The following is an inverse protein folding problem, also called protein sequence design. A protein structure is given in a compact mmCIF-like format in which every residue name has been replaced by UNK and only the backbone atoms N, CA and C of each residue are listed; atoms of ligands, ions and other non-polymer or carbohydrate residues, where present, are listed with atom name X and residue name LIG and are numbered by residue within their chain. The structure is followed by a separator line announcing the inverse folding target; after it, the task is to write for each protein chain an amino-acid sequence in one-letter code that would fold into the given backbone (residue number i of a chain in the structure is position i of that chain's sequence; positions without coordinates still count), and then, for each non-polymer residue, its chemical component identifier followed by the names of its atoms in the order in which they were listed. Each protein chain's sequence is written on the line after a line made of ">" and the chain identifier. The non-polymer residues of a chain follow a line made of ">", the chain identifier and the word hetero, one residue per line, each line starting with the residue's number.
data_IF_572513332939
#
_entry.id   IF_572513332939
#
_cell.length_a   1.000
_cell.length_b   1.000
_cell.length_c   1.000
_cell.angle_alpha   90.00
_cell.angle_beta   90.00
_cell.angle_gamma   90.00
#
_symmetry.space_group_name_H-M   'P 1'
#
loop_
_entity.id
_entity.type
_entity.pdbx_description
1 polymer ?
#
# COMPACT_ATOMS: atom_id res chain seq x y z
N UNK A 1 3.99 -17.52 -10.11
CA UNK A 1 3.83 -19.03 -9.28
C UNK A 1 3.26 -19.37 -8.40
N UNK A 2 3.87 -18.99 -6.96
CA UNK A 2 2.22 -19.31 -5.64
C UNK A 2 1.39 -18.70 -5.61
N UNK A 3 1.00 -17.50 -6.37
CA UNK A 3 -0.38 -16.58 -6.18
C UNK A 3 -1.18 -17.97 -7.28
N UNK A 4 -0.86 -17.68 -8.21
CA UNK A 4 -1.69 -18.11 -9.43
C UNK A 4 -1.83 -19.44 -9.49
N UNK A 5 -1.07 -20.32 -8.64
CA UNK A 5 -1.67 -21.78 -8.68
C UNK A 5 -2.48 -22.05 -7.43
N UNK A 6 -2.77 -21.01 -6.51
CA UNK A 6 -3.16 -21.23 -4.92
C UNK A 6 -4.83 -19.87 -4.79
N UNK A 7 -4.67 -18.92 -5.73
CA UNK A 7 -5.47 -17.89 -5.61
C UNK A 7 -5.85 -17.97 -7.28
N UNK A 8 -6.30 -18.64 -8.72
CA UNK A 8 -6.27 -18.40 -9.65
C UNK A 8 -7.36 -17.68 -10.08
N UNK A 9 -8.05 -16.74 -9.61
CA UNK A 9 -8.77 -15.89 -9.31
C UNK A 9 -8.48 -14.39 -9.63
N UNK A 10 -7.44 -14.26 -8.38
CA UNK A 10 -6.55 -13.03 -7.33
C UNK A 10 -5.39 -12.66 -8.93
N UNK A 11 -5.82 -10.97 -9.03
CA UNK A 11 -5.05 -10.29 -9.60
C UNK A 11 -3.74 -10.50 -8.44
N UNK A 12 -2.54 -10.16 -9.21
CA UNK A 12 -1.05 -10.09 -8.38
C UNK A 12 -0.33 -8.84 -9.33
N UNK A 13 -0.25 -8.03 -8.04
CA UNK A 13 0.64 -6.82 -8.08
C UNK A 13 1.76 -6.62 -6.78
N UNK A 14 2.82 -5.78 -7.79
CA UNK A 14 4.01 -5.49 -6.94
C UNK A 14 3.76 -4.42 -5.96
N UNK A 15 4.26 -4.47 -5.00
CA UNK A 15 4.58 -3.37 -3.90
C UNK A 15 5.09 -2.39 -4.71
N UNK A 16 4.80 -1.05 -5.07
CA UNK A 16 5.73 -0.24 -5.53
C UNK A 16 6.62 0.50 -5.07
N UNK A 17 6.41 0.46 -3.19
CA UNK A 17 7.11 0.61 -2.22
C UNK A 17 8.55 -0.13 -3.03
N UNK A 18 8.59 -1.12 -2.76
CA UNK A 18 9.78 -2.24 -2.39
C UNK A 18 10.36 -2.24 -4.28
N UNK A 19 9.65 -2.16 -5.10
CA UNK A 19 9.89 -1.89 -6.71
C UNK A 19 11.14 -0.35 -6.18
N UNK A 20 10.83 0.69 -5.91
CA UNK A 20 11.19 1.86 -5.68
C UNK A 20 12.47 2.05 -4.86
N UNK A 21 12.18 0.96 -3.50
CA UNK A 21 13.61 0.85 -2.91
C UNK A 21 14.66 -0.39 -3.39
N UNK A 22 13.93 -1.05 -4.09
CA UNK A 22 15.17 -1.82 -5.35
C UNK A 22 15.82 -0.79 -5.94
N UNK A 23 15.02 -0.33 -7.07
CA UNK A 23 15.47 0.74 -7.54
C UNK A 23 16.66 1.86 -7.61
N UNK A 24 16.05 2.66 -5.95
CA UNK A 24 17.43 3.05 -5.40
C UNK A 24 18.48 2.70 -5.00
N UNK A 25 18.08 1.39 -4.73
CA UNK A 25 19.55 0.81 -4.36
C UNK A 25 20.36 0.74 -5.74
N UNK A 26 20.02 0.22 -7.01
CA UNK A 26 20.61 0.30 -7.67
C UNK A 26 21.18 1.72 -8.86
N UNK A 27 19.94 2.80 -8.47
CA UNK A 27 20.54 3.99 -9.64
C UNK A 27 21.41 4.82 -8.57
N UNK A 28 20.77 4.84 -7.14
CA UNK A 28 20.99 5.86 -6.20
C UNK A 28 20.68 7.13 -6.53
N UNK A 29 19.38 7.55 -7.75
CA UNK A 29 18.88 8.87 -7.90
C UNK A 29 17.59 8.90 -7.81
N UNK A 30 17.00 9.94 -6.70
CA UNK A 30 15.81 10.55 -6.20
C UNK A 30 14.48 10.75 -7.73
N UNK A 31 15.01 11.99 -8.46
CA UNK A 31 14.58 11.75 -9.38
C UNK A 31 14.06 11.23 -10.62
N UNK A 32 14.76 9.31 -10.79
CA UNK A 32 14.41 8.85 -11.15
C UNK A 32 13.03 7.81 -10.38
N UNK A 33 13.67 7.49 -9.24
CA UNK A 33 12.51 7.35 -7.91
C UNK A 33 11.30 7.87 -8.09
N UNK A 34 11.53 9.19 -8.59
CA UNK A 34 10.12 10.24 -8.21
C UNK A 34 9.40 10.01 -9.48
N UNK A 35 10.03 9.82 -10.48
CA UNK A 35 9.51 9.56 -12.14
C UNK A 35 9.01 8.11 -12.18
N UNK A 36 9.67 7.24 -11.87
CA UNK A 36 9.14 5.68 -11.33
C UNK A 36 8.04 5.44 -10.20
N UNK A 37 7.75 6.44 -9.30
CA UNK A 37 6.26 6.58 -8.55
C UNK A 37 5.25 7.21 -9.22
N UNK A 38 5.73 8.27 -9.61
CA UNK A 38 4.47 9.18 -10.81
C UNK A 38 4.38 8.11 -11.92
N UNK A 39 5.02 7.07 -12.80
CA UNK A 39 4.72 6.65 -13.69
C UNK A 39 3.71 5.29 -13.10
N UNK A 40 3.57 4.61 -11.81
CA UNK A 40 3.10 3.78 -11.63
C UNK A 40 1.97 4.48 -10.79
N UNK A 41 1.68 5.46 -10.48
CA UNK A 41 0.48 6.43 -10.55
C UNK A 41 -0.10 6.86 -11.59
N UNK A 42 0.84 6.75 -12.62
CA UNK A 42 -0.49 7.32 -13.39
C UNK A 42 -1.19 6.63 -14.19
N UNK A 43 -2.31 6.63 -14.24
CA UNK A 43 -4.05 6.19 -15.00
C UNK A 43 -4.49 6.38 -15.95
N UNK A 44 -3.66 6.96 -16.48
CA UNK A 44 -3.84 6.32 -18.32
C UNK A 44 -2.08 6.16 -18.87
N UNK A 45 -2.63 5.22 -20.09
CA UNK A 45 -1.29 5.17 -20.31
C UNK A 45 -0.31 6.33 -21.12
N UNK A 46 -1.01 7.00 -21.72
CA UNK A 46 -0.33 8.24 -21.97
C UNK A 46 0.77 8.68 -21.15
N UNK A 47 -0.18 9.04 -20.12
CA UNK A 47 0.87 9.65 -18.84
C UNK A 47 1.95 8.78 -18.26
N UNK A 48 1.79 7.29 -18.48
CA UNK A 48 2.63 6.37 -17.58
C UNK A 48 3.56 6.71 -18.98
N UNK A 49 3.69 6.39 -20.53
CA UNK A 49 4.44 6.70 -21.35
C UNK A 49 5.50 7.79 -21.30
N UNK A 50 4.71 9.06 -21.16
CA UNK A 50 5.63 10.14 -20.99
C UNK A 50 6.74 10.16 -19.66
N UNK A 51 6.01 9.53 -18.27
CA UNK A 51 6.91 9.47 -17.58
C UNK A 51 8.41 8.54 -17.89
N UNK A 52 7.56 7.34 -18.57
CA UNK A 52 8.49 6.22 -18.85
C UNK A 52 9.64 7.07 -20.33
N UNK A 53 9.15 7.85 -20.63
CA UNK A 53 10.43 8.57 -21.97
C UNK A 53 11.46 9.32 -21.10
N UNK A 54 10.89 9.63 -20.23
CA UNK A 54 11.91 11.05 -19.08
C UNK A 54 12.58 10.04 -18.34
N UNK A 55 12.15 8.96 -18.22
CA UNK A 55 13.26 7.70 -17.38
C UNK A 55 14.13 7.74 -18.33
N UNK A 56 13.91 6.92 -19.96
CA UNK A 56 15.11 6.86 -20.35
C UNK A 56 15.92 8.03 -21.27
N UNK A 57 15.13 9.09 -21.09
CA UNK A 57 16.03 10.40 -21.49
C UNK A 57 17.37 10.59 -20.07
N UNK A 58 16.84 10.06 -18.77
CA UNK A 58 17.73 10.49 -18.02
C UNK A 58 18.79 9.29 -18.10
N UNK A 59 18.33 8.28 -17.89
CA UNK A 59 19.13 6.73 -18.30
C UNK A 59 18.58 5.56 -18.59
N UNK A 60 19.16 5.10 -19.58
CA UNK A 60 18.68 4.36 -20.52
C UNK A 60 18.97 3.30 -20.17
N UNK A 61 19.76 3.24 -18.94
CA UNK A 61 20.04 1.71 -18.44
C UNK A 61 18.74 1.88 -17.41
N UNK A 62 18.24 2.61 -16.38
CA UNK A 62 17.03 2.56 -15.96
C UNK A 62 15.48 2.27 -16.41
N UNK A 63 15.94 2.82 -17.75
CA UNK A 63 14.74 2.24 -18.45
C UNK A 63 14.73 0.80 -19.23
N UNK A 64 15.69 0.31 -19.37
CA UNK A 64 16.26 -1.10 -19.50
C UNK A 64 15.66 -2.12 -18.09
N UNK A 65 15.96 -1.64 -16.91
CA UNK A 65 16.07 -2.23 -15.93
C UNK A 65 14.66 -2.29 -15.43
N UNK A 66 13.77 -1.22 -15.97
CA UNK A 66 12.42 -1.17 -15.35
C UNK A 66 11.63 -2.29 -16.31
N UNK A 67 11.62 -2.65 -17.80
CA UNK A 67 11.34 -3.02 -18.18
C UNK A 67 11.44 -4.68 -18.34
N UNK A 68 12.38 -5.10 -17.29
CA UNK A 68 12.09 -6.60 -17.04
C UNK A 68 11.00 -6.71 -16.06
N UNK A 69 10.37 -5.56 -15.60
CA UNK A 69 9.10 -6.05 -14.54
C UNK A 69 7.87 -5.50 -15.29
N UNK A 70 6.81 -6.59 -16.09
CA UNK A 70 6.02 -6.48 -16.58
C UNK A 70 4.82 -4.90 -16.25
N UNK A 71 4.58 -3.61 -16.77
CA UNK A 71 3.72 -3.11 -16.34
C UNK A 71 2.24 -3.45 -15.98
N UNK A 72 2.48 -4.45 -16.19
CA UNK A 72 0.55 -4.83 -15.43
C UNK A 72 0.68 -5.27 -14.11
N UNK A 73 2.12 -5.22 -13.51
CA UNK A 73 2.25 -5.78 -12.30
C UNK A 73 2.32 -4.61 -11.32
N UNK A 74 2.62 -3.12 -11.77
CA UNK A 74 3.49 -2.59 -10.78
C UNK A 74 2.30 -1.22 -11.40
N UNK A 75 2.12 -1.16 -12.60
CA UNK A 75 1.46 0.36 -12.95
C UNK A 75 0.22 0.90 -13.38
N UNK A 76 -0.60 1.42 -12.38
CA UNK A 76 -2.04 1.71 -12.78
C UNK A 76 -2.79 1.92 -13.71
N UNK A 77 -1.99 2.35 -14.57
CA UNK A 77 -2.93 2.25 -16.26
C UNK A 77 -2.56 0.91 -16.40
N UNK A 78 -2.34 0.00 -16.19
CA UNK A 78 -1.76 -1.63 -16.91
C UNK A 78 -2.45 -2.71 -16.03
N UNK A 79 -2.58 -2.15 -15.11
CA UNK A 79 -3.08 -3.44 -14.04
C UNK A 79 -4.72 -3.94 -14.32
N UNK A 80 -4.91 -4.89 -14.28
CA UNK A 80 -6.60 -5.39 -14.72
C UNK A 80 -7.19 -5.23 -13.37
N UNK A 81 -7.17 -5.72 -12.40
CA UNK A 81 -7.60 -5.79 -10.97
C UNK A 81 -8.27 -4.09 -10.74
N UNK A 82 -8.82 -4.47 -9.47
CA UNK A 82 -8.89 -3.21 -8.94
C UNK A 82 -8.71 -3.27 -7.65
N UNK A 83 -7.53 -1.99 -7.46
CA UNK A 83 -6.44 -2.26 -6.10
C UNK A 83 -6.82 -0.62 -5.58
N UNK A 84 -8.13 0.00 -6.10
CA UNK A 84 -8.69 1.02 -5.05
C UNK A 84 -7.19 2.25 -4.97
N UNK A 85 -6.72 2.29 -5.99
CA UNK A 85 -5.56 3.37 -6.22
C UNK A 85 -4.22 2.94 -4.99
N UNK A 86 -3.93 1.64 -4.28
CA UNK A 86 -3.38 0.97 -3.58
C UNK A 86 -2.21 0.60 -3.99
N UNK A 87 -0.82 0.99 -4.38
CA UNK A 87 0.10 0.91 -4.77
C UNK A 87 1.29 0.43 -3.91
N UNK A 88 0.65 0.52 -2.34
CA UNK A 88 1.41 0.35 -1.47
C UNK A 88 1.26 -0.51 -0.31
N UNK A 89 1.85 -1.51 0.15
CA UNK A 89 0.98 -2.68 0.95
C UNK A 89 1.11 -1.49 2.45
N UNK A 90 1.91 -0.75 2.28
CA UNK A 90 2.30 -0.19 3.80
C UNK A 90 1.02 -0.11 5.20
N UNK A 91 -0.12 0.03 4.69
CA UNK A 91 -0.94 -0.26 6.18
C UNK A 91 -0.73 -1.50 6.56
N UNK A 92 -0.79 -2.45 5.48
CA UNK A 92 -0.75 -3.80 6.40
C UNK A 92 0.13 -4.47 6.30
N UNK A 93 1.43 -4.43 5.81
CA UNK A 93 3.27 -4.82 5.62
C UNK A 93 3.61 -3.79 6.73
N UNK A 94 3.63 -2.25 7.37
CA UNK A 94 4.13 -2.26 8.08
C UNK A 94 3.76 -2.03 9.47
N UNK A 95 2.38 -2.26 9.45
CA UNK A 95 1.54 -2.92 10.75
C UNK A 95 2.35 -4.81 11.44
N UNK A 96 2.15 -5.20 10.29
CA UNK A 96 2.27 -6.61 10.32
C UNK A 96 4.05 -7.11 10.16
N UNK A 97 4.69 -5.85 9.58
CA UNK A 97 6.06 -6.28 10.11
C UNK A 97 6.47 -5.92 11.31
N UNK A 98 6.18 -4.77 11.88
CA UNK A 98 6.60 -4.44 12.75
C UNK A 98 5.51 -5.36 14.57
N UNK A 99 4.58 -6.10 13.99
CA UNK A 99 4.14 -7.13 14.89
C UNK A 99 4.91 -8.39 14.47
N UNK A 100 5.52 -9.02 13.69
CA UNK A 100 7.20 -9.72 13.24
C UNK A 100 7.83 -9.35 14.03
N UNK A 101 8.13 -7.78 13.82
CA UNK A 101 9.69 -7.56 14.61
C UNK A 101 9.50 -7.98 16.20
N UNK A 102 8.17 -7.66 16.78
CA UNK A 102 8.11 -7.88 18.23
C UNK A 102 8.19 -8.95 18.64
N UNK A 103 7.59 -9.99 17.47
CA UNK A 103 7.28 -11.27 17.98
C UNK A 103 8.68 -11.72 18.30
N UNK A 104 9.68 -11.94 17.11
CA UNK A 104 10.30 -12.48 16.53
C UNK A 104 11.66 -12.96 17.05
N UNK A 105 11.57 -12.62 18.50
CA UNK A 105 12.07 -13.30 19.47
C UNK A 105 11.63 -14.69 20.64
N UNK A 106 10.38 -14.60 20.18
CA UNK A 106 9.28 -15.42 21.04
C UNK A 106 9.34 -16.91 20.35
N UNK A 107 8.71 -17.89 21.41
CA UNK A 107 8.51 -19.12 20.93
C UNK A 107 7.26 -19.27 19.87
N UNK A 108 7.31 -19.97 19.32
CA UNK A 108 5.81 -19.99 18.50
C UNK A 108 4.76 -20.20 18.79
N UNK A 109 4.19 -20.70 19.67
CA UNK A 109 2.86 -20.61 20.97
C UNK A 109 2.98 -19.01 21.20
N UNK A 110 3.75 -18.14 21.61
CA UNK A 110 4.05 -16.99 22.52
C UNK A 110 4.02 -16.26 20.90
N UNK A 111 4.63 -16.18 19.75
CA UNK A 111 4.20 -15.43 19.09
C UNK A 111 2.33 -15.25 18.75
N UNK A 112 2.29 -16.27 18.08
CA UNK A 112 0.87 -16.68 17.94
C UNK A 112 -0.31 -15.79 19.01
N UNK A 113 0.08 -15.96 20.20
CA UNK A 113 -0.66 -15.53 21.32
C UNK A 113 -0.26 -14.07 21.58
N UNK A 114 0.49 -13.50 20.78
CA UNK A 114 0.69 -11.83 20.68
C UNK A 114 0.17 -11.51 19.19
N UNK A 115 -0.27 -12.35 18.13
CA UNK A 115 -0.58 -11.73 17.02
C UNK A 115 -2.28 -11.96 17.18
N UNK A 116 -2.80 -12.89 18.05
CA UNK A 116 -4.28 -13.62 18.76
C UNK A 116 -4.48 -11.82 18.96
N UNK A 117 -3.75 -11.28 20.06
CA UNK A 117 -4.53 -10.21 21.28
C UNK A 117 -3.91 -9.34 20.20
N UNK A 118 -3.14 -9.03 19.26
CA UNK A 118 -3.33 -7.74 18.59
C UNK A 118 -4.29 -7.81 17.40
N UNK A 119 -5.04 -8.82 16.69
CA UNK A 119 -6.30 -9.09 15.78
C UNK A 119 -7.40 -8.94 16.58
N UNK A 120 -7.08 -9.22 18.27
CA UNK A 120 -8.56 -9.40 18.87
C UNK A 120 -8.37 -7.34 19.17
N UNK A 121 -7.53 -6.80 19.67
CA UNK A 121 -7.40 -5.66 19.67
C UNK A 121 -7.40 -4.54 18.16
N UNK A 122 -7.30 -4.74 17.12
CA UNK A 122 -7.81 -4.17 15.98
C UNK A 122 -8.94 -4.45 15.42
N UNK A 123 -9.73 -5.63 15.79
CA UNK A 123 -10.96 -6.06 15.18
C UNK A 123 -12.09 -4.85 16.19
N UNK A 124 -11.98 -4.71 17.61
CA UNK A 124 -12.08 -3.77 18.41
C UNK A 124 -12.44 -2.60 18.12
N UNK A 125 -10.75 -2.05 18.15
CA UNK A 125 -11.02 -0.67 17.30
C UNK A 125 -11.62 0.00 16.41
N UNK A 126 -11.77 -1.21 15.72
CA UNK A 126 -12.39 -0.70 14.08
C UNK A 126 -14.06 -0.51 14.32
N UNK A 127 -14.32 -1.91 14.79
CA UNK A 127 -15.87 -1.82 15.61
C UNK A 127 -16.37 -0.39 15.88
N UNK A 128 -15.56 -0.18 17.51
CA UNK A 128 -15.45 0.95 18.38
C UNK A 128 -15.81 2.23 17.43
N UNK A 129 -14.37 2.14 16.27
CA UNK A 129 -14.16 3.74 15.38
C UNK A 129 -15.43 3.93 14.70
N UNK A 130 -15.98 2.53 13.69
CA UNK A 130 -16.92 2.82 12.92
C UNK A 130 -18.35 3.12 13.44
N UNK A 131 -18.41 2.92 14.84
CA UNK A 131 -19.57 3.03 15.98
C UNK A 131 -20.02 4.56 15.42
N UNK A 132 -19.21 5.64 15.39
CA UNK A 132 -19.46 7.14 15.58
C UNK A 132 -19.62 7.06 14.02
N UNK A 133 -19.71 6.59 13.17
CA UNK A 133 -19.67 6.55 11.56
C UNK A 133 -21.18 7.26 11.72
N UNK A 134 -21.37 8.61 11.08
CA UNK A 134 -23.05 8.26 10.89
C UNK A 134 -23.42 8.45 9.22
N UNK A 135 -22.19 8.75 8.26
CA UNK A 135 -22.37 8.83 6.74
C UNK A 135 -22.90 7.70 6.44
N UNK A 136 -23.00 7.32 4.67
CA UNK A 136 -23.08 6.15 4.01
C UNK A 136 -22.09 5.41 3.98
N UNK A 137 -20.59 6.34 3.48
CA UNK A 137 -19.20 6.21 3.19
C UNK A 137 -18.71 6.07 4.29
N UNK A 138 -17.49 5.62 4.50
CA UNK A 138 -16.08 5.47 5.67
C UNK A 138 -15.13 6.46 5.37
N UNK A 139 -14.86 7.20 6.12
CA UNK A 139 -14.92 8.45 6.27
C UNK A 139 -13.13 9.38 5.17
N UNK A 140 -12.84 8.43 4.81
CA UNK A 140 -12.05 8.26 3.73
C UNK A 140 -12.29 8.40 2.26
N UNK A 141 -13.86 8.06 2.15
CA UNK A 141 -14.19 7.69 0.67
C UNK A 141 -14.66 8.94 0.58
N UNK A 142 -15.90 9.14 1.96
CA UNK A 142 -16.59 10.41 2.36
C UNK A 142 -16.62 12.07 1.90
N UNK A 143 -14.84 11.76 2.31
CA UNK A 143 -14.55 13.04 2.35
C UNK A 143 -13.89 13.13 0.92
N UNK A 144 -13.14 12.06 0.01
CA UNK A 144 -12.72 12.25 -1.50
C UNK A 144 -13.94 12.70 -2.33
N UNK A 145 -15.26 12.23 -2.02
CA UNK A 145 -16.42 12.30 -2.94
C UNK A 145 -17.29 13.64 -2.78
N UNK A 146 -16.66 14.15 -1.74
CA UNK A 146 -17.17 15.49 -1.02
C UNK A 146 -16.24 16.96 -2.24
N UNK A 147 -14.72 16.34 -1.84
CA UNK A 147 -13.95 16.96 -2.98
C UNK A 147 -14.06 17.44 -3.84
N UNK A 148 -14.36 15.62 -4.56
CA UNK A 148 -15.37 15.38 -6.05
C UNK A 148 -16.49 16.31 -5.99
N UNK A 149 -17.17 16.72 -5.48
CA UNK A 149 -18.63 17.71 -5.71
C UNK A 149 -18.38 19.01 -5.88
N UNK A 150 -17.30 19.65 -5.05
CA UNK A 150 -17.20 20.75 -4.82
C UNK A 150 -15.87 21.38 -6.06
N UNK A 151 -15.52 20.35 -6.84
CA UNK A 151 -14.49 20.42 -7.62
C UNK A 151 -15.23 20.40 -8.96
N UNK A 152 -16.48 19.00 -8.79
CA UNK A 152 -17.48 19.33 -9.78
C UNK A 152 -18.13 20.88 -10.90
N UNK A 153 -18.69 21.52 -9.80
CA UNK A 153 -19.22 22.84 -9.51
C UNK A 153 -18.38 23.74 -10.73
N UNK A 154 -17.21 23.65 -11.14
CA UNK A 154 -16.92 24.60 -11.99
C UNK A 154 -16.83 24.04 -13.31
N UNK A 155 -17.04 22.47 -13.99
CA UNK A 155 -17.06 22.27 -14.97
C UNK A 155 -18.26 22.44 -15.53
N UNK A 156 -18.26 22.20 -17.02
CA UNK A 156 -19.38 22.62 -17.96
C UNK A 156 -19.77 21.45 -18.06
N UNK A 157 -20.83 20.42 -18.20
CA UNK A 157 -21.36 19.67 -18.54
C UNK A 157 -22.52 19.40 -20.03
N UNK A 158 -21.79 18.83 -20.96
CA UNK A 158 -22.69 18.47 -22.15
C UNK A 158 -23.09 17.01 -22.65
N UNK A 159 -24.68 17.06 -22.28
CA UNK A 159 -25.22 15.68 -22.44
C UNK A 159 -24.79 15.39 -23.96
N UNK A 160 -24.50 14.13 -24.41
CA UNK A 160 -24.43 13.57 -25.80
C UNK A 160 -25.64 12.36 -26.42
N UNK A 161 -25.73 11.46 -24.98
CA UNK A 161 -27.03 11.20 -25.42
C UNK A 161 -27.48 10.33 -23.82
N UNK A 162 -28.12 9.37 -23.47
CA UNK A 162 -28.94 9.23 -22.29
C UNK A 162 -27.88 8.52 -21.03
N UNK A 163 -26.93 8.45 -21.46
CA UNK A 163 -25.57 7.85 -20.48
C UNK A 163 -23.85 8.70 -20.99
N UNK A 164 -24.05 9.42 -21.72
CA UNK A 164 -22.42 9.56 -22.22
C UNK A 164 -22.52 11.25 -22.29
N UNK A 165 -21.44 11.66 -21.20
CA UNK A 165 -21.50 13.05 -21.22
C UNK A 165 -19.66 13.60 -21.72
N UNK A 166 -19.69 14.37 -22.20
CA UNK A 166 -18.34 15.29 -22.53
C UNK A 166 -18.60 16.99 -21.71
N UNK A 167 -17.64 16.55 -20.42
CA UNK A 167 -17.70 17.59 -19.12
C UNK A 167 -16.04 18.03 -19.99
N UNK A 168 -16.17 19.49 -19.77
CA UNK A 168 -15.38 20.66 -19.49
C UNK A 168 -14.50 21.31 -18.70
N UNK A 169 -13.92 20.89 -18.15
CA UNK A 169 -12.66 21.32 -17.22
C UNK A 169 -11.68 22.62 -17.88
N UNK A 170 -11.15 23.01 -17.09
CA UNK A 170 -9.71 23.80 -17.13
C UNK A 170 -8.51 22.90 -17.88
N UNK A 171 -8.49 22.06 -17.50
CA UNK A 171 -7.34 21.32 -18.35
C UNK A 171 -7.84 20.71 -19.63
N UNK A 172 -8.98 20.75 -19.70
CA UNK A 172 -9.35 19.86 -21.11
C UNK A 172 -11.20 19.29 -21.37
N UNK A 173 -11.83 18.65 -22.19
CA UNK A 173 -12.43 17.84 -22.08
C UNK A 173 -12.11 16.62 -22.04
N UNK A 174 -13.46 16.17 -21.38
CA UNK A 174 -13.18 14.49 -20.68
C UNK A 174 -14.68 13.91 -20.81
N UNK A 175 -14.76 12.34 -21.47
CA UNK A 175 -15.88 12.10 -21.89
C UNK A 175 -16.18 11.11 -20.34
N UNK A 176 -17.33 11.22 -20.48
CA UNK A 176 -18.06 10.73 -19.07
C UNK A 176 -18.99 9.52 -19.32
N UNK A 177 -18.77 8.24 -19.31
CA UNK A 177 -20.10 7.20 -19.04
C UNK A 177 -20.40 6.83 -18.00
N UNK A 178 -21.86 7.29 -17.41
CA UNK A 178 -22.78 6.91 -16.32
C UNK A 178 -23.17 5.78 -16.34
N UNK A 179 -23.50 4.86 -16.66
CA UNK A 179 -23.87 3.87 -17.25
C UNK A 179 -22.78 2.59 -16.82
N UNK A 180 -21.81 2.68 -17.71
CA UNK A 180 -20.69 1.54 -17.96
C UNK A 180 -19.67 2.44 -16.49
N UNK A 181 -20.14 3.17 -15.95
CA UNK A 181 -19.22 3.91 -14.59
C UNK A 181 -17.74 4.32 -14.77
N UNK A 182 -17.79 4.96 -16.23
CA UNK A 182 -16.55 4.94 -16.67
C UNK A 182 -16.55 6.85 -17.37
N UNK A 183 -15.10 7.15 -16.70
CA UNK A 183 -14.54 8.16 -17.09
C UNK A 183 -12.91 8.63 -18.10
N UNK A 184 -12.90 9.24 -18.92
CA UNK A 184 -11.62 8.79 -20.27
C UNK A 184 -10.09 9.25 -18.95
N UNK A 185 -10.80 10.18 -17.66
CA UNK A 185 -9.66 10.54 -16.55
C UNK A 185 -9.35 9.03 -15.62
N UNK A 186 -9.75 8.02 -15.70
CA UNK A 186 -9.89 6.58 -15.52
C UNK A 186 -9.67 6.70 -13.55
N UNK A 187 -9.84 7.75 -12.98
CA UNK A 187 -9.82 8.12 -11.84
C UNK A 187 -11.02 6.95 -10.97
N UNK A 188 -12.34 7.31 -11.83
CA UNK A 188 -13.65 5.82 -11.49
C UNK A 188 -13.27 5.23 -11.48
N UNK A 189 -12.82 4.19 -12.48
CA UNK A 189 -12.54 2.91 -12.68
C UNK A 189 -11.40 2.74 -11.76
N UNK A 190 -10.51 3.75 -11.33
CA UNK A 190 -9.68 2.77 -10.65
C UNK A 190 -9.29 3.09 -9.19
N UNK A 191 -10.25 3.96 -8.74
CA UNK A 191 -10.30 4.13 -7.41
C UNK A 191 -11.20 3.62 -6.35
N UNK A 192 -12.51 3.15 -7.89
CA UNK A 192 -13.93 2.75 -7.31
C UNK A 192 -14.42 4.02 -6.64
N UNK A 193 -14.64 5.33 -6.80
CA UNK A 193 -15.26 6.26 -6.71
C UNK A 193 -15.59 7.35 -7.66
N UNK A 194 -16.55 8.19 -8.09
CA UNK A 194 -16.99 8.76 -9.16
C UNK A 194 -15.92 10.38 -9.27
N UNK A 195 -15.19 10.44 -9.93
CA UNK A 195 -14.13 11.68 -10.02
C UNK A 195 -15.33 12.94 -10.16
N UNK A 196 -14.65 14.60 -10.09
CA UNK A 196 -15.02 15.46 -10.20
C UNK A 196 -16.07 15.38 -11.50
N UNK A 197 -15.53 14.23 -12.70
CA UNK A 197 -16.23 14.61 -13.90
C UNK A 197 -17.25 13.95 -14.12
N UNK A 198 -17.39 12.54 -13.24
CA UNK A 198 -18.51 11.92 -13.01
C UNK A 198 -19.36 12.36 -12.32
N UNK A 199 -19.16 13.02 -11.41
CA UNK A 199 -19.89 13.91 -10.37
C UNK A 199 -20.87 15.01 -10.72
N UNK A 200 -20.24 15.77 -11.74
CA UNK A 200 -20.96 16.54 -12.49
C UNK A 200 -21.98 16.37 -13.44
N UNK A 201 -21.62 14.94 -14.06
CA UNK A 201 -22.74 14.27 -14.80
C UNK A 201 -23.95 13.59 -14.59
N UNK A 202 -23.37 12.79 -12.96
CA UNK A 202 -24.26 12.28 -12.47
C UNK A 202 -25.65 13.77 -12.08
N UNK A 203 -24.81 14.39 -10.84
CA UNK A 203 -25.85 15.40 -10.61
C UNK A 203 -26.62 16.11 -11.66
N UNK A 204 -26.02 16.63 -13.32
CA UNK A 204 -26.88 17.02 -13.99
C UNK A 204 -28.08 16.09 -14.73
N UNK A 205 -28.13 15.27 -14.16
CA UNK A 205 -28.96 13.83 -14.16
C UNK A 205 -29.94 13.90 -12.84
N UNK A 206 -29.81 14.34 -12.42
CA UNK A 206 -29.94 14.57 -10.39
C UNK A 206 -30.13 13.10 -9.99
N UNK A 207 -28.89 12.70 -9.94
CA UNK A 207 -28.80 11.51 -9.48
C UNK A 207 -28.24 11.33 -8.01
N UNK A 208 -28.58 10.19 -7.73
CA UNK A 208 -28.01 10.36 -6.26
C UNK A 208 -25.98 10.17 -6.70
N UNK A 209 -25.53 10.52 -6.40
CA UNK A 209 -23.81 10.26 -6.27
C UNK A 209 -23.56 9.20 -5.44
N UNK A 210 -23.85 9.14 -4.46
CA UNK A 210 -23.08 8.07 -3.30
C UNK A 210 -23.41 6.49 -3.68
N UNK A 211 -24.70 6.24 -4.49
CA UNK A 211 -25.23 5.11 -5.51
C UNK A 211 -23.92 4.69 -6.24
N UNK A 212 -23.06 5.55 -6.80
CA UNK A 212 -22.00 5.40 -7.93
C UNK A 212 -20.43 5.07 -7.39
N UNK A 213 -20.66 5.16 -5.78
CA UNK A 213 -19.04 4.52 -5.00
C UNK A 213 -19.14 2.85 -5.40
N UNK A 214 -18.05 2.35 -4.98
CA UNK A 214 -18.20 0.76 -4.74
C UNK A 214 -18.49 0.30 -3.02
N UNK A 215 -18.86 -0.54 -3.19
CA UNK A 215 -19.61 -1.19 -2.12
C UNK A 215 -18.81 -1.11 -0.80
N UNK A 216 -17.40 -1.77 -0.98
CA UNK A 216 -16.09 -1.77 0.09
C UNK A 216 -16.31 -0.63 0.49
N UNK A 217 -16.57 0.55 0.12
CA UNK A 217 -16.23 1.57 0.61
C UNK A 217 -17.50 2.40 1.67
N UNK A 218 -18.65 1.28 1.38
CA UNK A 218 -19.61 1.57 2.97
C UNK A 218 -19.06 1.54 3.82
N UNK A 219 -20.00 2.23 5.17
CA UNK A 219 -19.95 2.12 6.54
C UNK A 219 -20.61 0.64 6.53
N UNK A 220 -21.22 0.01 6.19
CA UNK A 220 -22.21 -0.80 6.31
C UNK A 220 -21.13 -2.14 6.25
N UNK A 221 -20.30 -2.23 4.67
CA UNK A 221 -19.81 -3.24 4.45
C UNK A 221 -18.49 -3.36 5.67
N UNK A 222 -17.56 -2.11 5.80
CA UNK A 222 -16.59 -1.74 7.11
C UNK A 222 -17.49 -2.74 8.23
N UNK A 223 -18.58 -2.09 8.18
CA UNK A 223 -19.07 -2.78 9.91
C UNK A 223 -19.30 -4.03 9.94
N UNK A 224 -19.62 -4.65 9.13
CA UNK A 224 -19.92 -6.44 8.11
C UNK A 224 -18.64 -7.02 8.30
N UNK A 225 -17.56 -6.65 7.79
CA UNK A 225 -16.19 -7.07 7.84
C UNK A 225 -15.64 -7.24 9.42
N UNK A 226 -15.91 -6.09 10.41
CA UNK A 226 -15.77 -6.44 11.21
C UNK A 226 -16.49 -6.37 12.35
N UNK A 227 -17.44 -7.34 12.14
CA UNK A 227 -18.66 -7.95 12.80
C UNK A 227 -18.09 -8.92 13.90
N UNK A 228 -17.58 -9.53 14.01
CA UNK A 228 -17.21 -10.57 14.45
C UNK A 228 -16.00 -10.36 15.44
N UNK A 229 -15.91 -11.15 16.56
CA UNK A 229 -15.03 -11.12 17.39
C UNK A 229 -13.92 -12.00 17.52
N UNK A 230 -12.96 -11.48 17.69
CA UNK A 230 -11.74 -12.78 17.72
C UNK A 230 -11.83 -12.86 18.97
N UNK A 231 -12.23 -14.76 19.29
CA UNK A 231 -12.77 -14.92 20.74
C UNK A 231 -11.52 -14.85 21.54
N UNK A 232 -11.26 -14.60 22.73
CA UNK A 232 -10.36 -14.91 23.74
C UNK A 232 -10.12 -17.03 23.86
N UNK A 233 -8.73 -16.98 24.15
CA UNK A 233 -8.42 -18.24 24.03
C UNK A 233 -8.37 -18.74 25.77
N UNK A 234 -8.53 -19.67 26.06
CA UNK A 234 -8.79 -19.75 27.47
C UNK A 234 -8.11 -20.79 28.08
N UNK A 235 -7.32 -20.91 29.32
CA UNK A 235 -5.62 -20.85 29.53
C UNK A 235 -5.87 -22.98 29.54
N UNK A 236 -4.37 -22.95 29.13
CA UNK A 236 -4.13 -24.55 28.38
C UNK A 236 -5.11 -25.79 29.40
N UNK A 237 -5.22 -24.75 30.55
CA UNK A 237 -5.62 -25.70 31.95
C UNK A 237 -7.07 -26.78 31.00
N UNK A 238 -7.59 -25.93 30.78
CA UNK A 238 -9.34 -26.01 30.11
C UNK A 238 -9.29 -26.28 28.26
N UNK A 239 -8.33 -26.93 28.23
CA UNK A 239 -8.17 -27.25 26.62
C UNK A 239 -8.38 -28.65 26.47
N UNK A 240 -9.61 -28.92 26.07
CA UNK A 240 -9.94 -30.72 26.14
C UNK A 240 -8.66 -31.11 25.29
N UNK A 241 -7.89 -31.65 25.54
CA UNK A 241 -7.26 -32.95 24.93
C UNK A 241 -8.05 -33.53 23.70
N UNK A 242 -8.34 -32.90 22.58
CA UNK A 242 -9.14 -33.83 21.73
C UNK A 242 -8.18 -35.08 21.47
N UNK A 243 -8.47 -36.26 21.48
CA UNK A 243 -7.67 -37.33 21.44
C UNK A 243 -7.89 -37.57 19.95
N UNK A 244 -6.94 -36.69 19.20
CA UNK A 244 -6.59 -37.08 17.59
C UNK A 244 -6.27 -38.76 17.67
N UNK A 245 -6.50 -39.74 17.44
CA UNK A 245 -6.37 -40.95 17.31
C UNK A 245 -5.17 -40.83 16.40
N UNK A 246 -3.90 -40.79 17.13
CA UNK A 246 -2.58 -40.58 16.45
C UNK A 246 -2.78 -41.88 15.78
N UNK A 247 -2.53 -40.74 14.04
CA UNK A 247 -2.20 -41.62 12.95
C UNK A 247 -0.44 -41.46 13.00
N UNK A 248 0.05 -42.75 13.87
CA UNK A 248 1.44 -42.59 13.63
C UNK A 248 2.53 -42.60 12.54
N UNK A 249 1.89 -41.83 12.21
CA UNK A 249 2.52 -40.96 10.59
C UNK A 249 2.41 -39.48 10.28
N UNK A 250 3.51 -38.53 9.73
CA UNK A 250 3.76 -37.49 9.15
C UNK A 250 3.47 -36.43 10.26
N UNK A 251 4.70 -36.20 10.48
CA UNK A 251 5.42 -34.25 10.31
C UNK A 251 5.11 -33.39 11.30
N UNK A 252 5.21 -33.74 12.63
CA UNK A 252 5.56 -32.85 13.67
C UNK A 252 6.30 -31.13 13.08
N UNK A 253 5.51 -30.32 13.07
CA UNK A 253 5.68 -28.75 12.25
C UNK A 253 7.18 -28.87 12.91
N UNK A 254 8.37 -28.61 11.91
CA UNK A 254 9.37 -28.40 12.63
C UNK A 254 9.64 -27.06 13.09
N UNK A 255 9.98 -26.74 14.00
CA UNK A 255 10.09 -25.24 14.43
C UNK A 255 11.29 -24.82 13.79
N UNK A 256 10.69 -23.30 12.59
CA UNK A 256 12.06 -23.29 12.08
C UNK A 256 13.46 -22.70 12.92
N UNK A 257 14.17 -23.34 12.67
CA UNK A 257 15.92 -23.17 13.81
C UNK A 257 15.54 -21.26 13.71
N UNK A 258 15.69 -20.75 15.09
CA UNK A 258 15.76 -19.72 15.33
C UNK A 258 17.33 -18.94 14.63
N UNK A 259 17.14 -18.78 13.65
CA UNK A 259 18.65 -18.31 13.56
C UNK A 259 18.46 -16.79 13.84
N UNK A 260 18.72 -16.40 14.96
CA UNK A 260 19.53 -15.11 15.79
C UNK A 260 20.30 -14.73 14.65
N UNK A 261 19.13 -13.96 13.59
CA UNK A 261 19.93 -12.98 13.00
C UNK A 261 20.39 -11.41 13.44
N UNK A 262 21.69 -11.75 14.29
CA UNK A 262 22.07 -10.73 15.42
C UNK A 262 21.93 -9.56 14.34
N UNK A 263 21.12 -8.86 13.97
CA UNK A 263 20.87 -7.24 13.39
C UNK A 263 21.64 -6.32 14.26
N UNK A 264 22.68 -6.23 13.64
CA UNK A 264 23.60 -5.26 14.38
C UNK A 264 23.03 -4.33 14.44
N UNK A 265 22.27 -3.82 15.56
CA UNK A 265 21.54 -2.19 15.98
C UNK A 265 22.35 -1.56 15.02
N UNK A 266 21.81 -0.82 14.20
CA UNK A 266 22.47 0.44 13.70
C UNK A 266 22.64 1.64 14.69
N UNK A 267 23.67 1.61 15.06
CA UNK A 267 24.31 2.82 15.51
C UNK A 267 23.45 4.05 15.23
N UNK A 268 22.54 4.11 15.65
CA UNK A 268 22.44 5.63 15.44
C UNK A 268 23.53 6.56 16.21
N UNK A 269 24.02 7.20 15.23
CA UNK A 269 25.15 7.90 15.64
C UNK A 269 24.59 9.27 16.11
N UNK A 270 24.22 9.51 17.57
CA UNK A 270 24.47 10.79 17.80
C UNK A 270 25.40 11.40 17.62
N UNK A 271 25.22 13.07 16.93
CA UNK A 271 26.09 13.97 16.83
C UNK A 271 26.72 14.21 17.88
N UNK A 272 28.15 14.08 18.39
CA UNK A 272 28.98 13.78 18.90
C UNK A 272 29.27 15.13 19.25
N UNK A 273 28.45 15.84 19.74
CA UNK A 273 28.33 17.49 19.87
C UNK A 273 29.27 17.78 21.71
N UNK A 274 30.29 17.81 21.19
CA UNK A 274 30.94 18.08 22.56
C UNK A 274 32.24 17.13 23.28
N UNK A 275 32.85 16.09 22.43
CA UNK A 275 33.84 15.15 22.88
C UNK A 275 35.16 15.83 22.80
N UNK A 276 35.94 16.50 23.27
CA UNK A 276 37.86 17.29 22.97
C UNK A 276 38.29 16.02 22.42
N UNK A 277 38.33 15.73 21.60
CA UNK A 277 39.39 15.62 20.71
C UNK A 277 40.93 14.99 20.85
N UNK A 278 40.83 13.65 21.47
CA UNK A 278 42.76 13.65 22.12
C UNK A 278 43.24 13.48 21.38
N UNK A 279 44.50 14.83 20.87
CA UNK A 279 45.41 14.65 19.91
C UNK A 279 46.46 13.41 20.58
N UNK A 280 46.53 12.58 19.29
CA UNK A 280 47.39 11.59 19.52
C UNK A 280 48.71 11.62 18.71
N UNK A 281 49.78 11.11 19.51
CA UNK A 281 51.18 11.36 19.45
C UNK A 281 51.87 9.73 18.59
N UNK A 282 52.65 10.34 17.72
CA UNK A 282 53.13 8.78 16.56
C UNK A 282 54.45 8.20 18.30
N UNK A 283 54.37 7.19 18.60
CA UNK A 283 54.93 6.74 19.92
C UNK A 283 56.26 6.44 19.78
N UNK A 284 56.71 7.09 18.45
CA UNK A 284 58.18 7.05 17.96
C UNK A 284 59.02 8.68 17.89
N UNK A 285 58.14 9.16 17.11
CA UNK A 285 58.96 10.82 17.58
C UNK A 285 58.14 12.06 18.31
N UNK A 286 57.30 11.12 18.93
CA UNK A 286 56.04 12.40 19.87
C UNK A 286 55.39 13.69 18.72
N UNK A 287 55.26 13.28 17.39
CA UNK A 287 54.74 14.12 17.08
C UNK A 287 53.19 13.85 16.21
N UNK A 288 52.66 14.76 16.17
CA UNK A 288 51.42 14.81 16.04
C UNK A 288 50.73 14.39 14.11
N UNK A 289 50.10 13.80 14.00
CA UNK A 289 49.77 14.12 12.47
C UNK A 289 50.06 12.41 11.42
N UNK A 290 50.51 11.50 11.95
CA UNK A 290 51.01 10.08 11.79
C UNK A 290 50.80 9.19 13.01
N UNK A 291 50.79 7.89 12.77
CA UNK A 291 51.03 6.92 13.41
C UNK A 291 52.15 6.31 12.94
N UNK A 292 52.56 5.12 14.19
CA UNK A 292 54.10 4.42 14.15
C UNK A 292 53.76 3.55 12.65
N UNK A 293 52.95 3.36 12.05
CA UNK A 293 53.01 2.08 10.82
C UNK A 293 52.45 3.17 9.54
N UNK A 294 52.69 4.28 9.94
CA UNK A 294 52.66 4.79 8.60
C UNK A 294 53.75 5.72 8.46
#
# INVERSE_FOLDING_TARGET
>A
DGVESNFPTAFHGFCVHHLTEQFQREFHNSDLVNLLWEAAHSLTVLEYTSKMNKIEQISPEAFSWIQNFSPSLWASSYFEGTRYGQLTANVITESLSSWIEDASGLPIIQMMECFHLRLMNLFKERRETSFHWSGELVPSAEKQLVDAIEQSRVHRVYRANEAEFEVMTSEGSVVVDIENRSCLCRRWQIHGLPCSHAVGALLSCKEDVYKYAESCFSVENYRRTYAESVEPVSEKIEWKEKVSERDDGVDGIRTPRAIRVVRRRKRVRAEDVGRVKRVVHCSRCNQTGHFRTT
#
